data_IF_600609670228
#
_entry.id   IF_600609670228
#
_cell.length_a   1.000
_cell.length_b   1.000
_cell.length_c   1.000
_cell.angle_alpha   90.00
_cell.angle_beta   90.00
_cell.angle_gamma   90.00
#
_symmetry.space_group_name_H-M   'P 1'
#
loop_
_entity.id
_entity.type
_entity.pdbx_description
1 polymer ?
#
# COMPACT_ATOMS: atom_id res chain seq x y z
N UNK A 1 -3.91 -2.96 22.09
CA UNK A 1 -4.40 -3.44 20.74
C UNK A 1 -5.17 -2.34 19.80
N UNK A 2 -6.15 -1.46 20.39
CA UNK A 2 -6.82 -0.26 19.30
C UNK A 2 -5.67 0.55 18.79
N UNK A 3 -4.84 0.82 19.78
CA UNK A 3 -3.66 2.27 19.86
C UNK A 3 -2.56 1.56 19.14
N UNK A 4 -2.15 0.42 18.91
CA UNK A 4 -1.58 -0.60 18.10
C UNK A 4 -1.95 -0.82 16.73
N UNK A 5 -3.12 -1.13 16.35
CA UNK A 5 -3.70 -0.81 15.01
C UNK A 5 -3.43 0.26 13.86
N UNK A 6 -3.64 1.27 15.07
CA UNK A 6 -3.51 2.79 14.28
C UNK A 6 -2.05 2.89 13.75
N UNK A 7 -0.58 1.79 13.92
CA UNK A 7 0.44 1.89 13.20
C UNK A 7 0.18 0.88 12.53
N UNK A 8 -0.18 0.25 12.02
CA UNK A 8 0.13 -1.23 11.07
C UNK A 8 0.33 -0.82 9.75
N UNK A 9 -0.47 0.53 9.18
CA UNK A 9 -0.71 0.94 7.98
C UNK A 9 0.57 2.14 7.66
N UNK A 10 1.61 2.48 7.83
CA UNK A 10 2.03 3.66 7.95
C UNK A 10 2.59 3.59 6.00
N UNK A 11 1.98 5.02 5.26
CA UNK A 11 2.21 5.38 4.28
C UNK A 11 3.59 5.11 3.61
N UNK A 12 4.69 5.72 4.46
CA UNK A 12 6.15 5.87 4.10
C UNK A 12 6.23 4.88 3.28
N UNK A 13 6.49 3.51 3.75
CA UNK A 13 6.69 2.22 3.00
C UNK A 13 6.05 2.35 1.55
N UNK A 14 5.14 2.80 1.06
CA UNK A 14 4.69 2.61 -0.56
C UNK A 14 5.22 4.30 -0.82
N UNK A 15 5.17 5.02 -0.88
CA UNK A 15 5.95 6.51 -0.37
C UNK A 15 7.20 6.74 -1.72
N UNK A 16 8.15 5.74 -0.68
CA UNK A 16 9.32 5.68 -1.17
C UNK A 16 9.71 4.80 -1.89
N UNK A 17 8.94 3.70 -2.48
CA UNK A 17 9.20 2.91 -3.56
C UNK A 17 8.99 3.92 -5.13
N UNK A 18 6.95 4.34 -4.29
CA UNK A 18 6.60 5.06 -5.69
C UNK A 18 7.41 6.41 -6.28
N UNK A 19 8.17 6.63 -4.95
CA UNK A 19 9.37 7.93 -5.64
C UNK A 19 10.71 7.21 -6.78
N UNK A 20 10.85 6.43 -5.78
CA UNK A 20 11.78 5.36 -7.03
C UNK A 20 11.61 5.02 -7.83
N UNK A 21 10.54 4.26 -7.63
CA UNK A 21 9.93 3.89 -9.08
C UNK A 21 9.87 4.71 -10.12
N UNK A 22 9.13 5.93 -9.65
CA UNK A 22 8.69 7.00 -10.69
C UNK A 22 10.10 7.90 -11.66
N UNK A 23 11.29 7.78 -10.59
CA UNK A 23 12.61 8.48 -11.24
C UNK A 23 13.20 6.99 -11.59
N UNK A 24 13.18 6.47 -11.63
CA UNK A 24 13.92 5.04 -12.64
C UNK A 24 13.32 5.07 -13.41
N UNK A 25 11.76 5.26 -13.98
CA UNK A 25 10.84 5.54 -14.84
C UNK A 25 11.33 6.85 -15.84
N UNK A 26 11.58 7.83 -15.09
CA UNK A 26 12.07 8.96 -16.40
C UNK A 26 13.34 9.30 -16.86
N UNK A 27 14.15 8.40 -16.17
CA UNK A 27 15.60 7.93 -16.45
C UNK A 27 15.50 6.93 -17.48
N UNK A 28 15.04 6.16 -17.51
CA UNK A 28 15.02 4.91 -18.17
C UNK A 28 14.65 4.81 -19.64
N UNK A 29 15.30 4.65 -20.54
CA UNK A 29 14.42 4.53 -22.20
C UNK A 29 14.31 3.65 -22.76
N UNK A 30 13.25 3.27 -23.60
CA UNK A 30 12.93 2.18 -23.98
C UNK A 30 13.49 2.23 -25.38
N UNK A 31 13.67 0.50 -26.16
CA UNK A 31 14.20 0.34 -27.85
C UNK A 31 14.13 1.41 -29.15
N UNK A 32 12.45 2.33 -28.53
CA UNK A 32 12.10 3.15 -29.62
C UNK A 32 12.76 4.76 -28.64
N UNK A 33 13.17 4.69 -27.66
CA UNK A 33 14.22 6.44 -27.33
C UNK A 33 13.00 6.82 -26.86
N UNK A 34 11.88 6.49 -26.57
CA UNK A 34 10.76 7.03 -25.16
C UNK A 34 11.49 6.75 -23.65
N UNK A 35 11.15 7.64 -22.81
CA UNK A 35 11.08 7.21 -21.35
C UNK A 35 10.17 6.08 -20.69
N UNK A 36 10.84 5.39 -20.03
CA UNK A 36 9.04 4.45 -19.35
C UNK A 36 8.36 4.92 -19.26
N UNK A 37 8.38 6.02 -18.50
CA UNK A 37 7.84 7.12 -17.85
C UNK A 37 6.38 7.90 -18.93
N UNK A 38 6.72 7.77 -20.18
CA UNK A 38 5.98 8.27 -21.49
C UNK A 38 5.02 7.26 -21.89
N UNK A 39 5.00 6.91 -21.43
CA UNK A 39 3.52 5.41 -21.54
C UNK A 39 2.20 5.52 -21.18
N UNK A 40 1.55 6.09 -21.70
CA UNK A 40 0.49 5.89 -20.76
C UNK A 40 0.19 5.09 -19.82
N UNK A 41 0.24 4.15 -20.02
CA UNK A 41 -0.33 2.89 -18.77
C UNK A 41 0.29 3.06 -17.56
N UNK A 42 1.83 3.79 -17.95
CA UNK A 42 2.87 3.63 -16.29
C UNK A 42 2.28 4.67 -15.59
N UNK A 43 1.92 5.89 -16.48
CA UNK A 43 1.04 7.21 -15.61
C UNK A 43 0.10 6.91 -15.31
N UNK A 44 -0.85 5.76 -15.94
CA UNK A 44 -2.15 5.33 -15.03
C UNK A 44 -1.62 4.77 -13.81
N UNK A 45 -0.79 3.37 -13.79
CA UNK A 45 -0.34 2.99 -12.76
C UNK A 45 0.52 3.66 -11.58
N UNK A 46 1.51 4.82 -11.98
CA UNK A 46 1.41 5.97 -11.25
C UNK A 46 0.89 6.95 -10.52
N UNK A 47 -0.48 7.46 -11.12
CA UNK A 47 -1.04 8.14 -10.79
C UNK A 47 -2.49 7.28 -9.67
N UNK A 48 -2.93 5.89 -9.93
CA UNK A 48 -3.52 5.35 -9.18
C UNK A 48 -2.93 5.05 -7.60
N UNK A 49 -1.77 4.53 -8.27
CA UNK A 49 -0.78 4.33 -6.28
C UNK A 49 -0.39 5.78 -5.63
N UNK A 50 -0.20 6.70 -6.15
CA UNK A 50 -0.40 7.60 -5.90
C UNK A 50 -1.58 8.28 -5.31
N UNK A 51 -2.67 8.40 -5.78
CA UNK A 51 -4.33 8.46 -5.24
C UNK A 51 -4.47 7.89 -4.43
N UNK A 52 -4.58 6.44 -4.28
CA UNK A 52 -4.66 5.31 -3.05
C UNK A 52 -3.44 5.51 -2.27
N UNK A 53 -2.43 6.24 -2.02
CA UNK A 53 -1.14 6.31 -1.36
C UNK A 53 -2.20 8.01 -0.45
N UNK A 54 -1.98 8.87 -1.11
CA UNK A 54 -2.94 10.01 -0.78
C UNK A 54 -3.85 9.92 0.68
N UNK A 55 -4.66 8.54 -0.08
CA UNK A 55 -6.20 8.49 0.48
C UNK A 55 -5.38 7.38 1.93
N UNK A 56 -4.16 7.20 1.81
CA UNK A 56 -3.92 6.32 3.18
C UNK A 56 -3.50 7.12 3.97
N UNK A 57 -2.79 8.29 3.55
CA UNK A 57 -2.32 9.15 4.38
C UNK A 57 -3.04 9.79 5.28
N UNK A 58 -3.82 10.61 4.58
CA UNK A 58 -4.75 11.34 4.75
C UNK A 58 -6.11 10.24 6.02
N UNK A 59 -6.38 9.35 5.79
CA UNK A 59 -6.93 8.53 6.59
C UNK A 59 -6.65 8.39 8.05
N UNK A 60 -5.12 8.22 7.66
CA UNK A 60 -4.30 7.62 9.08
C UNK A 60 -3.92 8.74 9.84
N UNK A 61 -3.80 10.17 9.12
CA UNK A 61 -4.01 11.53 10.05
C UNK A 61 -5.03 12.45 10.28
N UNK A 62 -6.34 11.48 9.68
CA UNK A 62 -7.95 12.18 10.39
C UNK A 62 -7.35 11.08 11.75
N UNK A 63 -7.41 9.85 12.02
CA UNK A 63 -7.52 8.90 12.84
C UNK A 63 -6.60 9.06 13.94
N UNK A 64 -5.64 9.41 13.36
CA UNK A 64 -4.41 9.79 14.58
C UNK A 64 -4.77 11.53 14.95
N UNK A 65 -5.44 12.33 14.67
CA UNK A 65 -6.07 13.71 15.32
C UNK A 65 -7.34 12.78 16.01
N UNK A 66 -8.39 12.62 15.76
CA UNK A 66 -9.75 11.67 16.65
C UNK A 66 -8.97 11.41 17.74
N UNK A 67 -7.75 10.80 18.11
CA UNK A 67 -7.39 9.82 18.92
C UNK A 67 -6.31 11.47 19.81
N UNK A 68 -6.28 11.96 19.26
CA UNK A 68 -5.44 12.96 20.24
C UNK A 68 -7.09 14.30 20.77
N UNK A 69 -7.87 13.52 19.95
CA UNK A 69 -9.32 14.52 20.70
C UNK A 69 -10.13 13.19 21.71
N UNK A 70 -9.14 12.32 22.27
CA UNK A 70 -9.72 11.60 22.90
C UNK A 70 -11.25 10.20 22.10
N UNK A 71 -10.87 10.26 21.03
CA UNK A 71 -11.95 9.21 19.94
C UNK A 71 -11.65 8.53 19.59
N UNK A 72 -11.50 7.10 19.11
CA UNK A 72 -10.98 6.40 18.72
C UNK A 72 -11.95 5.25 18.44
N UNK A 73 -12.00 5.04 17.15
CA UNK A 73 -13.09 3.84 16.45
C UNK A 73 -12.61 2.70 16.50
N UNK A 74 -13.19 1.83 16.57
CA UNK A 74 -12.71 -0.12 16.32
C UNK A 74 -12.78 0.06 14.52
N UNK A 75 -14.17 0.71 14.34
CA UNK A 75 -14.46 0.84 12.24
C UNK A 75 -13.45 1.35 11.69
N UNK A 76 -12.98 3.08 12.07
CA UNK A 76 -12.12 3.50 11.58
C UNK A 76 -10.76 3.07 11.50
N UNK A 77 -10.17 2.14 12.56
CA UNK A 77 -8.75 1.37 12.86
C UNK A 77 -8.81 0.24 12.10
N UNK A 78 -10.09 -0.84 11.93
CA UNK A 78 -10.37 -1.56 10.91
C UNK A 78 -10.06 -1.46 9.51
N UNK A 79 -10.53 -0.55 9.27
CA UNK A 79 -11.09 0.40 7.66
C UNK A 79 -9.67 0.61 7.22
N UNK A 80 -8.63 1.56 8.19
CA UNK A 80 -7.25 1.62 7.54
C UNK A 80 -6.70 0.30 7.66
N UNK A 81 -6.50 -0.98 7.76
CA UNK A 81 -6.18 -1.92 8.18
C UNK A 81 -6.40 -2.61 6.71
N UNK A 82 -7.55 -2.87 6.49
CA UNK A 82 -8.21 -3.27 5.62
C UNK A 82 -7.82 -3.12 4.15
N UNK A 83 -7.97 -1.51 3.94
CA UNK A 83 -7.22 -0.53 2.97
C UNK A 83 -6.15 -0.79 2.51
N UNK A 84 -5.17 -0.53 3.73
CA UNK A 84 -3.57 -0.48 4.02
C UNK A 84 -3.10 -1.13 3.32
N UNK A 85 -3.48 -2.85 4.13
CA UNK A 85 -2.66 -4.02 3.84
C UNK A 85 -3.16 -4.36 1.90
N UNK A 86 -4.38 -4.13 1.65
CA UNK A 86 -4.37 -4.83 0.14
C UNK A 86 -4.42 -3.78 -1.07
N UNK A 87 -4.05 -2.29 -0.22
CA UNK A 87 -3.46 -1.01 -1.33
C UNK A 87 -2.00 -1.37 -1.27
N UNK A 88 -1.25 -1.98 -0.24
CA UNK A 88 -0.02 -2.52 -0.57
C UNK A 88 0.21 -3.59 -1.51
N UNK A 89 -0.67 -4.59 -1.65
CA UNK A 89 -0.18 -5.75 -2.62
C UNK A 89 -0.41 -4.81 -3.71
N UNK A 90 -1.60 -4.04 -4.51
CA UNK A 90 -1.90 -4.15 -5.45
C UNK A 90 -0.86 -2.48 -6.07
N UNK A 91 -0.44 -1.65 -5.15
CA UNK A 91 0.69 -0.76 -5.84
C UNK A 91 2.08 -1.42 -5.64
N UNK A 92 2.52 -3.08 -5.11
CA UNK A 92 4.03 -2.87 -5.23
C UNK A 92 4.07 -4.24 -6.66
N UNK A 93 2.24 -4.77 -6.65
CA UNK A 93 1.94 -5.34 -8.09
C UNK A 93 2.44 -4.27 -9.25
N UNK A 94 1.92 -3.31 -9.45
CA UNK A 94 1.45 -2.28 -10.24
C UNK A 94 2.62 -1.55 -10.45
N UNK A 95 3.70 -1.46 -9.60
CA UNK A 95 5.27 -0.85 -9.42
C UNK A 95 5.90 -1.68 -10.23
N UNK A 96 5.91 -3.14 -9.51
CA UNK A 96 7.06 -4.39 -10.46
C UNK A 96 6.31 -4.53 -11.86
N UNK A 97 5.03 -4.24 -12.29
CA UNK A 97 4.78 -4.17 -13.47
C UNK A 97 5.33 -3.14 -14.48
N UNK A 98 5.27 -1.89 -13.75
CA UNK A 98 6.45 -1.00 -14.53
C UNK A 98 8.07 -0.71 -14.67
N UNK A 99 8.27 -1.70 -13.55
CA UNK A 99 9.69 -2.20 -13.82
C UNK A 99 9.97 -3.59 -14.70
N UNK A 100 8.92 -3.81 -14.63
CA UNK A 100 9.13 -4.92 -15.46
C UNK A 100 10.00 -6.78 -14.98
N UNK A 101 10.41 -7.38 -16.10
CA UNK A 101 11.30 -8.16 -15.53
C UNK A 101 12.95 -7.88 -13.94
N UNK A 102 13.39 -6.51 -13.58
CA UNK A 102 14.03 -6.66 -13.32
C UNK A 102 13.13 -6.02 -11.65
N UNK A 103 11.89 -6.28 -11.94
CA UNK A 103 11.30 -5.84 -10.72
C UNK A 103 11.04 -7.54 -9.62
N UNK A 104 11.63 -8.43 -10.13
CA UNK A 104 11.50 -9.20 -9.08
C UNK A 104 12.87 -9.94 -8.79
N UNK A 105 14.00 -9.25 -9.02
CA UNK A 105 15.36 -9.48 -8.89
C UNK A 105 15.67 -8.91 -7.50
N UNK A 106 15.94 -10.18 -6.46
CA UNK A 106 16.29 -9.39 -5.41
C UNK A 106 17.54 -8.47 -4.99
N UNK A 107 17.92 -7.63 -3.95
CA UNK A 107 18.91 -7.29 -3.32
C UNK A 107 20.18 -7.99 -3.64
N UNK A 108 21.09 -7.17 -4.22
CA UNK A 108 22.22 -7.98 -4.44
C UNK A 108 22.61 -8.81 -5.58
N UNK A 109 21.48 -9.05 -6.33
CA UNK A 109 21.51 -8.99 -7.68
C UNK A 109 22.47 -8.06 -8.66
N UNK A 110 23.22 -8.52 -9.54
CA UNK A 110 23.90 -7.99 -10.86
C UNK A 110 23.22 -6.92 -11.24
N UNK A 111 21.73 -7.05 -11.65
CA UNK A 111 20.63 -6.13 -12.28
C UNK A 111 19.55 -5.47 -11.69
N UNK A 112 19.95 -5.86 -10.34
CA UNK A 112 18.42 -5.41 -9.23
C UNK A 112 18.79 -3.85 -9.81
N UNK A 113 17.64 -3.26 -9.77
CA UNK A 113 17.08 -1.23 -9.80
C UNK A 113 16.21 -1.37 -8.44
N UNK A 114 16.68 -0.36 -7.94
CA UNK A 114 16.25 0.24 -6.61
C UNK A 114 16.56 -0.66 -5.73
N UNK A 115 17.93 -1.09 -5.40
CA UNK A 115 17.99 -1.89 -4.54
C UNK A 115 16.87 -3.01 -4.12
N UNK A 116 16.59 -3.76 -5.14
CA UNK A 116 15.59 -4.98 -4.99
C UNK A 116 14.19 -4.48 -3.91
N UNK A 117 14.15 -2.93 -3.83
CA UNK A 117 13.06 -3.24 -2.70
C UNK A 117 11.72 -3.57 -3.14
N UNK A 118 11.27 -3.45 -4.36
CA UNK A 118 9.76 -4.45 -4.81
C UNK A 118 9.79 -5.36 -4.56
N UNK A 119 10.70 -6.19 -5.03
CA UNK A 119 10.83 -7.67 -4.87
C UNK A 119 10.65 -7.86 -3.22
N UNK A 120 11.41 -7.60 -1.97
CA UNK A 120 12.02 -7.67 -1.03
C UNK A 120 10.07 -7.14 0.07
N UNK A 121 9.45 -5.76 -1.07
CA UNK A 121 8.37 -5.61 -0.13
C UNK A 121 7.39 -6.31 -0.86
N UNK A 122 6.96 -6.79 -2.08
CA UNK A 122 5.64 -7.67 -2.53
C UNK A 122 5.99 -8.83 -1.83
N UNK A 123 6.43 -9.54 -1.13
CA UNK A 123 6.67 -10.95 -0.56
C UNK A 123 6.72 -10.78 0.74
N UNK A 124 7.04 -9.59 1.62
CA UNK A 124 6.67 -9.60 3.32
C UNK A 124 4.82 -8.58 3.23
N UNK A 125 4.25 -7.81 2.40
CA UNK A 125 3.17 -7.68 2.82
C UNK A 125 2.03 -8.47 2.86
N UNK A 126 2.49 -9.80 1.79
CA UNK A 126 1.40 -10.57 2.23
C UNK A 126 0.69 -10.56 3.93
N UNK A 127 1.84 -11.01 4.60
CA UNK A 127 1.78 -10.92 5.93
C UNK A 127 0.59 -10.50 6.90
N UNK A 128 0.97 -9.24 6.19
CA UNK A 128 -0.14 -8.48 6.96
C UNK A 128 -1.79 -8.63 6.54
N UNK A 129 -1.78 -9.10 5.12
CA UNK A 129 -3.49 -9.28 5.17
C UNK A 129 -4.27 -9.73 6.08
N UNK A 130 -3.08 -10.79 6.97
CA UNK A 130 -4.02 -12.02 7.77
C UNK A 130 -3.65 -11.39 9.06
N UNK A 131 -2.07 -11.19 9.55
CA UNK A 131 -1.45 -10.90 10.49
C UNK A 131 -2.67 -9.52 11.36
N UNK A 132 -2.27 -9.43 12.82
CA UNK A 132 -3.39 -8.56 13.37
C UNK A 132 -4.78 -8.91 13.40
N UNK A 133 -5.01 -9.73 12.28
CA UNK A 133 -6.12 -10.08 12.53
C UNK A 133 -6.53 -9.89 10.79
N UNK A 134 -7.31 -10.75 10.56
CA UNK A 134 -7.57 -11.40 8.98
C UNK A 134 -8.25 -10.05 8.67
N UNK A 135 -8.14 -9.98 6.56
CA UNK A 135 -8.88 -8.53 6.32
C UNK A 135 -10.32 -8.73 6.72
N UNK A 136 -10.63 -10.31 6.57
CA UNK A 136 -12.48 -10.46 6.50
C UNK A 136 -12.95 -9.78 8.24
N UNK A 137 -12.12 -10.60 8.98
CA UNK A 137 -12.60 -10.54 10.60
C UNK A 137 -12.77 -8.91 10.63
N UNK A 138 -11.79 -8.05 9.77
CA UNK A 138 -11.74 -6.45 10.58
C UNK A 138 -13.07 -5.74 9.35
N UNK A 139 -13.13 -6.35 8.35
CA UNK A 139 -14.59 -6.15 7.88
C UNK A 139 -16.09 -6.31 8.61
N UNK A 140 -15.81 -7.65 9.09
CA UNK A 140 -17.19 -7.92 10.07
C UNK A 140 -16.61 -6.66 11.18
N UNK A 141 -15.81 -6.44 11.79
CA UNK A 141 -15.45 -5.33 12.70
C UNK A 141 -16.43 -3.60 12.28
N UNK A 142 -15.75 -3.32 10.72
CA UNK A 142 -16.31 -2.63 10.24
C UNK A 142 -17.83 -2.60 10.06
N UNK A 143 -18.71 -4.05 9.34
CA UNK A 143 -20.32 -3.42 9.44
C UNK A 143 -20.86 -3.52 10.90
N UNK A 144 -20.44 -4.00 12.03
CA UNK A 144 -20.93 -3.98 13.52
C UNK A 144 -20.54 -2.48 14.29
N UNK A 145 -19.28 -2.01 14.10
CA UNK A 145 -18.85 -1.01 14.92
C UNK A 145 -19.20 0.50 13.86
N UNK A 146 -18.86 0.25 12.69
CA UNK A 146 -19.17 1.60 11.42
C UNK A 146 -20.84 1.72 10.98
N UNK A 147 -21.42 0.18 11.12
CA UNK A 147 -22.68 0.74 10.24
C UNK A 147 -23.56 0.12 11.08
N UNK A 148 -23.63 -0.63 12.22
CA UNK A 148 -24.87 -0.94 13.30
C UNK A 148 -24.81 -2.01 12.87
N UNK A 149 -24.36 -2.88 12.13
CA UNK A 149 -25.07 -4.54 11.54
C UNK A 149 -24.92 -5.19 12.92
N UNK A 150 -25.74 -6.15 12.89
CA UNK A 150 -25.88 -7.49 14.17
C UNK A 150 -24.52 -7.96 13.48
N UNK A 151 -24.12 -8.67 14.84
CA UNK A 151 -22.55 -9.99 14.95
C UNK A 151 -23.52 -11.02 13.49
N UNK A 152 -22.24 -11.29 12.38
CA UNK A 152 -22.07 -12.39 11.69
C UNK A 152 -22.60 -14.02 12.89
N UNK A 153 -23.46 -14.35 12.58
CA UNK A 153 -23.44 -15.68 13.46
C UNK A 153 -23.00 -17.23 12.84
N UNK A 154 -21.72 -16.88 12.15
CA UNK A 154 -20.64 -17.85 11.72
C UNK A 154 -19.45 -18.21 13.10
#
# INVERSE_FOLDING_TARGET
>A
LNHERVTLCAPGIVERVLTDVRHWAQETTLPDGRRVADQEWVQEHLARVHAELEFLRLINWKVAWQGTQGHLDVADASSIKVFGTEFYLRAFRALMEIIGQAGYLTRGSPAAVIAGRLEMYARSMIILTFGGGTNEIQRDLIAIFGLGMPRSLR
#
